data_IF_741758758945
#
_entry.id   IF_741758758945
#
_cell.length_a   1.000
_cell.length_b   1.000
_cell.length_c   1.000
_cell.angle_alpha   90.00
_cell.angle_beta   90.00
_cell.angle_gamma   90.00
#
_symmetry.space_group_name_H-M   'P 1'
#
loop_
_entity.id
_entity.type
_entity.pdbx_description
1 polymer ?
#
# COMPACT_ATOMS: atom_id res chain seq x y z
N UNK A 1 10.02 -20.42 -32.27
CA UNK A 1 9.26 -18.73 -32.41
C UNK A 1 7.77 -19.02 -31.68
N UNK A 2 7.72 -19.25 -30.45
CA UNK A 2 6.12 -19.47 -29.82
C UNK A 2 5.87 -17.75 -28.66
N UNK A 3 4.97 -17.12 -29.11
CA UNK A 3 4.74 -15.60 -28.54
C UNK A 3 4.66 -16.02 -27.20
N UNK A 4 5.31 -15.95 -26.58
CA UNK A 4 4.99 -15.56 -25.05
C UNK A 4 4.51 -14.34 -25.00
N UNK A 5 3.08 -14.18 -24.83
CA UNK A 5 2.48 -12.44 -23.93
C UNK A 5 2.59 -12.72 -22.58
N UNK A 6 3.88 -11.96 -22.60
CA UNK A 6 3.98 -11.59 -21.08
C UNK A 6 2.71 -10.93 -20.65
N UNK A 7 1.70 -11.79 -20.10
CA UNK A 7 0.71 -10.92 -19.54
C UNK A 7 1.44 -9.77 -18.28
N UNK A 8 1.24 -8.55 -19.01
CA UNK A 8 1.04 -7.47 -17.49
C UNK A 8 -0.31 -7.62 -17.26
N UNK A 9 -0.48 -7.63 -16.24
CA UNK A 9 -1.03 -7.14 -15.49
C UNK A 9 -2.39 -8.64 -14.92
N UNK A 10 -1.46 -8.35 -13.79
CA UNK A 10 -1.78 -9.31 -12.48
C UNK A 10 -2.24 -7.93 -11.76
N UNK A 11 -3.73 -7.38 -11.66
CA UNK A 11 -4.24 -6.70 -10.86
C UNK A 11 -4.64 -7.82 -9.32
N UNK A 12 -3.84 -8.11 -9.12
CA UNK A 12 -4.71 -8.90 -7.81
C UNK A 12 -3.46 -8.70 -6.64
N UNK A 13 -2.98 -7.56 -6.35
CA UNK A 13 -2.79 -7.02 -4.92
C UNK A 13 -3.11 -5.42 -4.35
N UNK A 14 -3.98 -5.31 -4.97
CA UNK A 14 -5.04 -4.14 -4.76
C UNK A 14 -6.18 -4.14 -2.94
N UNK A 15 -6.35 -5.28 -2.55
CA UNK A 15 -7.64 -5.88 -2.06
C UNK A 15 -6.91 -6.36 -0.59
N UNK A 16 -5.77 -5.89 -0.09
CA UNK A 16 -5.32 -6.33 1.41
C UNK A 16 -4.71 -4.95 1.63
N UNK A 17 -5.58 -4.44 2.19
CA UNK A 17 -5.32 -3.24 3.93
C UNK A 17 -6.08 -2.04 3.04
N UNK A 18 -6.78 -1.52 2.39
CA UNK A 18 -7.32 -0.05 1.91
C UNK A 18 -8.63 0.12 2.95
N UNK A 19 -7.92 0.04 4.50
CA UNK A 19 -8.09 0.69 5.46
C UNK A 19 -7.45 1.65 5.36
N UNK A 20 -8.34 3.12 4.71
CA UNK A 20 -7.53 4.22 4.53
C UNK A 20 -7.42 5.16 6.36
N UNK A 21 -8.69 4.37 7.14
CA UNK A 21 -8.10 5.20 8.53
C UNK A 21 -6.76 4.80 9.19
N UNK A 22 -5.77 3.98 8.44
CA UNK A 22 -4.58 3.47 8.81
C UNK A 22 -3.90 4.59 8.63
N UNK A 23 -4.14 5.88 7.89
CA UNK A 23 -2.93 7.46 7.90
C UNK A 23 -2.44 7.60 9.06
N UNK A 24 -1.32 6.59 9.69
CA UNK A 24 -0.16 7.19 10.68
C UNK A 24 -0.20 7.81 10.20
N UNK A 25 0.00 9.32 10.79
CA UNK A 25 0.72 10.17 10.41
C UNK A 25 2.42 9.69 10.27
N UNK A 26 2.75 9.89 9.24
CA UNK A 26 4.49 10.10 9.42
C UNK A 26 4.61 10.71 10.94
N UNK A 27 5.51 10.05 11.75
CA UNK A 27 5.15 10.92 13.25
C UNK A 27 6.60 12.18 12.69
N UNK A 28 5.70 12.73 12.96
CA UNK A 28 6.31 14.38 12.38
C UNK A 28 7.30 14.41 13.61
N UNK A 29 8.90 14.57 13.65
CA UNK A 29 9.93 14.55 14.54
C UNK A 29 9.52 15.57 15.68
N UNK A 30 8.90 14.76 16.80
CA UNK A 30 8.42 15.26 18.02
C UNK A 30 8.83 15.98 18.47
N UNK A 31 9.14 17.55 18.28
CA UNK A 31 9.81 18.71 18.77
C UNK A 31 10.23 18.40 20.28
N UNK A 32 11.58 17.94 20.90
CA UNK A 32 11.98 17.77 22.05
C UNK A 32 11.38 18.79 22.83
N UNK A 33 10.43 18.56 23.00
CA UNK A 33 9.69 20.02 24.43
C UNK A 33 9.59 19.27 25.08
N UNK A 34 9.81 19.45 26.37
CA UNK A 34 9.61 18.22 27.72
C UNK A 34 8.75 18.86 27.89
N UNK A 35 8.01 17.91 28.98
CA UNK A 35 6.72 17.90 29.64
C UNK A 35 6.79 19.26 30.46
N UNK A 36 7.49 19.66 30.87
CA UNK A 36 7.75 21.18 31.66
C UNK A 36 7.08 22.31 30.95
N UNK A 37 7.71 22.08 29.87
CA UNK A 37 7.62 23.10 28.79
C UNK A 37 6.02 23.41 28.25
N UNK A 38 5.35 22.31 28.14
CA UNK A 38 4.41 21.60 27.46
C UNK A 38 3.26 22.07 28.56
N UNK A 39 3.51 21.60 29.65
CA UNK A 39 2.51 22.36 31.20
C UNK A 39 2.26 23.56 30.85
N UNK A 40 3.71 24.57 30.83
CA UNK A 40 3.49 26.08 30.95
C UNK A 40 2.55 26.56 29.71
N UNK A 41 2.33 25.76 28.68
CA UNK A 41 1.83 26.27 27.19
C UNK A 41 0.60 26.07 27.83
N UNK A 42 -0.11 24.85 27.73
CA UNK A 42 -1.25 24.82 28.55
C UNK A 42 -1.97 25.68 29.53
N UNK A 43 -0.96 26.73 30.43
CA UNK A 43 -1.64 27.29 31.47
C UNK A 43 -2.90 28.54 30.36
N UNK A 44 -1.94 28.26 29.27
CA UNK A 44 -2.97 29.47 28.27
C UNK A 44 -4.32 29.23 27.55
N UNK A 45 -4.60 27.99 28.39
CA UNK A 45 -6.12 27.05 27.87
C UNK A 45 -6.08 27.11 26.16
N UNK A 46 -5.58 27.07 25.31
CA UNK A 46 -5.59 27.18 24.14
C UNK A 46 -5.46 25.61 23.72
N UNK A 47 -6.94 24.97 23.02
CA UNK A 47 -6.87 23.59 22.81
C UNK A 47 -5.11 23.40 21.52
N UNK A 48 -4.36 23.85 20.99
CA UNK A 48 -3.55 23.18 20.54
C UNK A 48 -2.52 22.79 21.65
N UNK A 49 -2.12 23.64 22.57
CA UNK A 49 -1.07 23.57 23.24
C UNK A 49 -1.91 22.42 24.10
N UNK A 50 -3.26 22.01 24.42
CA UNK A 50 -3.43 20.57 25.17
C UNK A 50 -3.34 19.30 24.13
N UNK A 51 -3.87 19.73 22.43
CA UNK A 51 -3.26 18.51 21.84
C UNK A 51 -1.95 17.92 22.17
N UNK A 52 -0.93 19.03 21.76
CA UNK A 52 0.32 18.57 21.89
C UNK A 52 0.84 17.64 23.16
N UNK A 53 0.06 17.91 24.20
CA UNK A 53 0.51 17.58 25.45
C UNK A 53 -0.34 16.29 25.49
N UNK A 54 -1.36 16.02 25.30
CA UNK A 54 -2.13 14.67 25.03
C UNK A 54 -1.52 14.01 24.07
N UNK A 55 -0.92 14.48 22.76
CA UNK A 55 0.04 13.45 21.96
C UNK A 55 1.29 13.20 22.82
N UNK A 56 2.01 14.32 23.67
CA UNK A 56 3.14 13.77 24.16
C UNK A 56 2.74 12.83 25.48
N UNK A 57 1.61 12.99 25.94
CA UNK A 57 1.50 11.77 26.94
C UNK A 57 1.23 10.49 26.06
N UNK A 58 0.53 9.93 25.49
CA UNK A 58 0.28 9.57 24.30
C UNK A 58 1.36 8.26 23.93
N UNK A 59 2.77 9.35 23.69
CA UNK A 59 4.01 8.54 23.25
C UNK A 59 4.85 8.31 24.22
N UNK A 60 4.20 8.65 25.05
CA UNK A 60 4.88 7.65 27.11
C UNK A 60 3.95 6.44 27.26
N UNK A 61 2.85 6.30 26.97
CA UNK A 61 2.45 5.29 27.47
C UNK A 61 1.27 5.97 28.64
N UNK A 62 1.10 6.95 28.41
CA UNK A 62 0.09 7.65 29.96
C UNK A 62 -0.81 7.99 29.17
N UNK A 63 -2.07 6.95 28.96
CA UNK A 63 -3.26 7.07 28.35
C UNK A 63 -4.20 7.79 29.17
N UNK A 64 -4.36 7.40 30.23
CA UNK A 64 -5.28 8.56 30.87
C UNK A 64 -5.06 9.71 30.90
N UNK A 65 -3.58 10.44 30.81
CA UNK A 65 -3.66 11.69 30.89
C UNK A 65 -3.59 12.06 29.56
N UNK A 66 -3.28 11.93 28.70
CA UNK A 66 -3.50 11.76 26.78
C UNK A 66 -4.88 11.60 26.72
N UNK A 67 -5.91 10.91 27.75
CA UNK A 67 -7.18 11.27 27.12
C UNK A 67 -7.52 12.05 28.07
N UNK A 68 -7.46 12.81 28.85
CA UNK A 68 -7.85 13.74 29.78
C UNK A 68 -7.37 15.17 28.72
N UNK A 69 -6.60 15.38 28.39
CA UNK A 69 -6.21 16.51 27.96
C UNK A 69 -6.57 16.55 26.30
N UNK A 70 -6.50 15.18 25.55
CA UNK A 70 -7.55 15.35 24.09
C UNK A 70 -9.35 15.59 25.00
N UNK A 71 -9.69 15.72 25.30
CA UNK A 71 -11.02 15.78 25.84
C UNK A 71 -11.17 17.23 26.01
N UNK A 72 -10.43 17.96 26.81
CA UNK A 72 -9.91 19.84 26.68
C UNK A 72 -9.85 20.48 25.59
N UNK A 73 -9.04 19.55 25.09
CA UNK A 73 -8.97 20.29 23.64
C UNK A 73 -10.16 20.04 22.61
N UNK A 74 -10.92 19.09 21.92
CA UNK A 74 -11.70 18.73 21.56
C UNK A 74 -13.10 19.28 21.87
N UNK A 75 -13.19 19.50 22.98
CA UNK A 75 -14.29 20.13 23.81
C UNK A 75 -14.09 21.45 23.07
N UNK A 76 -13.14 22.43 23.05
CA UNK A 76 -12.85 23.58 22.70
C UNK A 76 -12.98 23.45 20.94
N UNK A 77 -13.43 22.09 20.17
CA UNK A 77 -13.69 22.20 19.13
C UNK A 77 -12.18 22.22 18.54
N UNK A 78 -11.33 21.68 18.64
CA UNK A 78 -9.64 21.34 17.68
C UNK A 78 -10.11 20.10 17.42
N UNK A 79 -10.10 19.72 15.54
CA UNK A 79 -10.76 19.05 15.14
C UNK A 79 -9.58 17.65 14.97
N UNK A 80 -8.93 17.77 14.92
CA UNK A 80 -7.64 16.77 15.55
C UNK A 80 -7.37 16.72 16.78
N UNK A 81 -8.05 16.84 17.94
CA UNK A 81 -7.95 15.99 18.99
C UNK A 81 -9.40 15.35 19.05
N UNK A 82 -10.65 16.16 18.29
CA UNK A 82 -11.50 15.50 17.78
C UNK A 82 -11.42 13.92 17.28
N UNK A 83 -10.71 13.76 16.06
CA UNK A 83 -10.51 13.00 15.82
C UNK A 83 -9.77 11.61 16.37
N UNK A 84 -8.23 12.14 17.20
CA UNK A 84 -7.56 11.63 17.99
C UNK A 84 -9.08 10.78 19.60
N UNK A 85 -9.47 11.23 19.73
CA UNK A 85 -10.43 10.74 20.20
C UNK A 85 -11.22 9.97 19.91
N UNK A 86 -11.95 10.29 18.86
CA UNK A 86 -12.87 9.12 18.44
C UNK A 86 -12.30 8.09 17.86
N UNK A 87 -10.57 8.04 17.40
CA UNK A 87 -9.82 6.56 17.22
C UNK A 87 -9.23 6.11 18.53
N UNK A 88 -8.89 6.68 19.24
CA UNK A 88 -8.83 5.87 20.73
C UNK A 88 -10.66 5.54 21.06
N UNK A 89 -11.65 6.07 20.84
CA UNK A 89 -12.96 5.31 21.52
C UNK A 89 -12.70 4.12 20.14
N UNK A 90 -12.38 3.97 18.80
CA UNK A 90 -13.28 3.16 17.89
C UNK A 90 -12.01 1.62 18.56
N UNK A 91 -10.66 1.92 18.92
CA UNK A 91 -9.78 1.62 18.90
C UNK A 91 -9.39 0.47 20.43
N UNK A 92 -10.59 1.38 21.33
CA UNK A 92 -10.43 1.09 22.75
C UNK A 92 -8.80 0.94 23.42
N UNK A 93 -8.39 2.49 23.39
CA UNK A 93 -6.71 2.54 23.43
C UNK A 93 -6.91 3.77 24.96
N UNK A 94 -6.58 3.08 25.71
CA UNK A 94 -6.53 4.12 26.89
C UNK A 94 -8.12 4.44 27.66
N UNK A 95 -9.04 4.18 26.39
CA UNK A 95 -10.56 4.27 26.67
C UNK A 95 -11.20 2.44 26.98
N UNK A 96 -12.43 1.74 27.07
CA UNK A 96 -13.35 1.18 26.96
C UNK A 96 -13.45 1.77 25.11
N UNK A 97 -14.09 0.95 24.31
CA UNK A 97 -14.01 0.90 23.31
C UNK A 97 -15.86 1.24 22.99
N UNK A 98 -16.08 2.31 22.52
CA UNK A 98 -17.58 3.56 22.44
C UNK A 98 -17.76 3.37 21.07
N UNK A 99 -18.84 3.64 20.24
CA UNK A 99 -19.06 3.23 19.21
C UNK A 99 -19.68 4.99 19.10
N UNK A 100 -20.59 5.47 19.92
CA UNK A 100 -21.15 6.62 20.41
C UNK A 100 -20.68 8.00 20.35
N UNK A 101 -19.50 7.64 21.10
CA UNK A 101 -18.64 8.64 21.49
C UNK A 101 -17.65 8.92 20.39
N UNK A 102 -16.80 7.47 19.28
CA UNK A 102 -16.10 7.66 18.23
C UNK A 102 -16.95 8.38 17.54
N UNK A 103 -18.51 7.98 17.14
CA UNK A 103 -19.08 8.66 15.87
C UNK A 103 -19.00 10.08 16.61
N UNK A 104 -19.53 10.38 17.66
CA UNK A 104 -19.81 11.93 18.16
C UNK A 104 -18.48 12.49 17.73
N UNK A 105 -17.29 12.26 17.95
CA UNK A 105 -16.53 13.17 18.13
C UNK A 105 -16.04 13.13 16.28
N UNK A 106 -15.91 12.05 15.94
CA UNK A 106 -15.80 12.28 14.47
C UNK A 106 -16.84 13.40 13.27
N UNK A 107 -18.10 13.00 13.89
CA UNK A 107 -19.03 14.18 13.27
C UNK A 107 -18.93 15.51 13.68
N UNK A 108 -18.12 15.19 14.69
CA UNK A 108 -18.03 17.05 15.48
C UNK A 108 -16.56 17.76 14.50
N UNK A 109 -15.79 16.79 14.14
CA UNK A 109 -14.22 16.58 13.55
C UNK A 109 -15.16 17.28 12.00
N UNK A 110 -15.63 16.57 11.22
CA UNK A 110 -16.20 17.20 10.00
C UNK A 110 -16.95 18.10 9.58
N UNK A 111 -18.18 17.92 10.42
CA UNK A 111 -19.06 19.51 10.42
C UNK A 111 -18.06 20.68 11.38
N UNK A 112 -16.78 20.83 11.70
CA UNK A 112 -15.76 21.60 11.63
C UNK A 112 -15.03 22.07 10.28
N UNK A 113 -15.32 21.33 8.74
CA UNK A 113 -14.41 21.00 7.60
C UNK A 113 -13.35 20.21 7.86
N UNK A 114 -13.02 19.60 8.34
CA UNK A 114 -11.81 19.11 8.99
C UNK A 114 -12.16 18.03 7.67
N UNK A 115 -11.07 17.96 6.68
CA UNK A 115 -11.20 16.78 5.68
C UNK A 115 -11.02 15.59 5.78
N UNK A 116 -10.05 14.95 7.22
CA UNK A 116 -9.75 13.87 7.88
C UNK A 116 -11.30 13.67 8.42
N UNK A 117 -11.97 14.19 9.19
CA UNK A 117 -13.13 14.40 10.00
C UNK A 117 -13.78 13.69 8.48
N UNK A 118 -14.28 14.65 7.63
CA UNK A 118 -14.83 14.36 6.54
C UNK A 118 -14.68 12.77 5.38
N UNK A 119 -13.41 13.10 5.45
CA UNK A 119 -13.49 11.62 4.52
C UNK A 119 -13.92 10.78 5.45
N UNK A 120 -13.57 10.40 7.07
CA UNK A 120 -13.99 9.45 7.83
C UNK A 120 -15.22 9.20 8.00
N UNK A 121 -16.01 10.43 8.15
CA UNK A 121 -17.48 10.13 7.93
C UNK A 121 -17.77 9.69 6.81
N UNK A 122 -17.72 10.15 5.53
CA UNK A 122 -17.78 9.34 4.39
C UNK A 122 -18.13 7.56 4.25
N UNK A 123 -16.78 7.24 5.13
CA UNK A 123 -16.59 5.74 4.76
C UNK A 123 -17.55 5.30 6.37
N UNK A 124 -18.33 6.03 7.18
CA UNK A 124 -18.90 5.33 8.24
C UNK A 124 -20.26 5.61 7.52
N UNK A 125 -20.69 6.54 7.26
CA UNK A 125 -21.73 6.87 6.67
C UNK A 125 -21.97 5.86 5.08
N UNK A 126 -20.73 5.57 4.01
CA UNK A 126 -21.41 4.36 3.55
C UNK A 126 -21.46 2.88 4.17
N UNK A 127 -20.80 2.99 5.32
CA UNK A 127 -20.91 1.39 6.14
C UNK A 127 -21.74 1.16 6.98
N UNK A 128 -22.53 2.52 7.12
CA UNK A 128 -23.53 2.10 8.79
C UNK A 128 -22.78 2.07 9.82
N UNK A 129 -23.41 2.10 10.73
CA UNK A 129 -22.87 1.31 12.38
C UNK A 129 -24.53 1.50 12.76
N UNK A 130 -24.24 0.09 13.65
CA UNK A 130 -25.63 -1.04 13.63
C UNK A 130 -26.35 0.14 14.90
N UNK A 131 -27.49 0.34 14.52
CA UNK A 131 -28.98 1.10 15.50
C UNK A 131 -28.10 2.80 15.96
N UNK A 132 -26.91 3.33 15.09
CA UNK A 132 -25.74 4.21 15.73
C UNK A 132 -26.06 5.26 14.01
N UNK A 133 -25.77 5.00 13.14
CA UNK A 133 -25.73 5.79 11.66
C UNK A 133 -26.18 4.52 10.74
N UNK A 134 -27.17 5.30 10.43
CA UNK A 134 -27.88 4.78 8.81
C UNK A 134 -26.99 4.77 7.61
N UNK A 135 -27.00 3.66 7.16
CA UNK A 135 -26.08 3.71 5.71
C UNK A 135 -26.88 4.35 4.76
N UNK A 136 -25.71 5.82 4.21
CA UNK A 136 -25.87 6.58 2.86
C UNK A 136 -25.46 6.85 1.86
N UNK A 137 -25.24 5.67 1.35
CA UNK A 137 -23.97 5.96 0.08
C UNK A 137 -23.94 7.32 -0.83
N UNK A 138 -25.19 8.54 -0.92
CA UNK A 138 -25.32 9.87 -1.37
C UNK A 138 -24.66 10.90 -0.35
N UNK A 139 -24.96 10.94 1.20
CA UNK A 139 -24.38 11.42 2.01
C UNK A 139 -22.59 11.16 2.54
N UNK A 140 -22.52 10.17 2.25
CA UNK A 140 -21.00 9.39 1.90
C UNK A 140 -20.36 10.00 0.90
N UNK A 141 -20.46 10.29 -0.13
CA UNK A 141 -20.26 11.22 -1.43
C UNK A 141 -20.13 11.96 -0.89
N UNK A 142 -21.34 13.39 -0.62
CA UNK A 142 -21.12 14.37 -0.21
C UNK A 142 -19.86 14.67 0.37
N UNK A 143 -19.83 14.15 2.14
CA UNK A 143 -18.40 14.34 2.80
C UNK A 143 -17.14 14.03 2.17
N UNK A 144 -17.15 13.17 1.09
CA UNK A 144 -15.45 12.97 0.62
C UNK A 144 -15.19 13.80 -0.87
N UNK A 145 -16.33 14.28 -0.99
CA UNK A 145 -16.51 15.50 -1.99
C UNK A 145 -16.26 16.91 -1.76
N UNK A 146 -16.89 16.94 -0.06
CA UNK A 146 -16.08 18.12 0.58
C UNK A 146 -14.92 18.16 1.16
N UNK A 147 -14.57 16.90 1.15
CA UNK A 147 -13.00 16.51 1.15
C UNK A 147 -12.54 16.91 0.90
N UNK A 148 -12.68 16.36 -0.52
CA UNK A 148 -11.33 16.46 -1.59
C UNK A 148 -11.87 18.21 -2.57
N UNK A 149 -12.56 18.82 -2.36
CA UNK A 149 -12.68 20.40 -2.70
C UNK A 149 -11.32 20.99 -1.57
N UNK A 150 -11.19 20.57 -0.59
CA UNK A 150 -10.04 21.43 0.42
C UNK A 150 -8.92 20.60 -0.45
N UNK A 151 -8.36 20.05 -1.68
CA UNK A 151 -7.20 19.86 -2.13
C UNK A 151 -6.65 18.57 -1.13
N UNK A 152 -6.91 18.27 -0.39
CA UNK A 152 -6.90 16.96 0.61
C UNK A 152 -6.54 15.61 -0.56
N UNK A 153 -5.23 15.45 -0.51
CA UNK A 153 -4.62 14.63 -1.51
C UNK A 153 -5.54 13.03 -1.20
N UNK A 154 -5.57 12.52 0.06
CA UNK A 154 -5.81 11.41 0.41
C UNK A 154 -7.76 11.26 -0.21
N UNK A 155 -8.07 12.01 0.31
CA UNK A 155 -9.67 12.36 -0.04
C UNK A 155 -9.47 12.29 -1.78
N UNK A 156 -8.45 12.88 -2.60
CA UNK A 156 -9.39 13.48 -3.56
C UNK A 156 -8.88 11.62 -4.54
N UNK A 157 -7.63 11.23 -3.73
CA UNK A 157 -7.50 9.44 -4.37
C UNK A 157 -8.83 8.38 -4.17
N UNK A 158 -9.47 8.71 -2.91
CA UNK A 158 -10.56 7.43 -2.50
C UNK A 158 -12.09 8.02 -3.54
N UNK A 159 -11.55 9.83 -3.98
CA UNK A 159 -12.97 10.12 -4.58
C UNK A 159 -12.65 9.51 -6.28
N UNK A 160 -11.52 9.65 -6.18
CA UNK A 160 -11.20 8.88 -7.63
C UNK A 160 -11.60 7.30 -7.95
N UNK A 161 -11.08 7.07 -6.64
CA UNK A 161 -11.35 5.20 -6.84
C UNK A 161 -13.42 5.26 -6.74
N UNK A 162 -14.00 5.81 -6.03
CA UNK A 162 -15.45 5.85 -5.83
C UNK A 162 -15.33 5.69 -7.35
N UNK A 163 -15.62 6.94 -8.22
CA UNK A 163 -15.89 7.22 -9.23
C UNK A 163 -15.35 5.99 -10.27
N UNK A 164 -14.64 5.71 -10.18
CA UNK A 164 -13.82 4.28 -10.85
C UNK A 164 -14.48 2.74 -10.64
N UNK A 165 -14.74 2.85 -9.58
CA UNK A 165 -15.40 1.67 -9.95
C UNK A 165 -17.21 1.55 -9.25
N UNK A 166 -17.58 3.08 -9.38
CA UNK A 166 -19.04 3.33 -8.89
C UNK A 166 -19.39 2.47 -7.60
N UNK A 167 -18.24 3.08 -6.43
CA UNK A 167 -18.50 2.68 -5.11
C UNK A 167 -20.37 3.41 -4.87
N UNK A 168 -20.74 4.54 -5.50
CA UNK A 168 -21.89 5.24 -5.32
C UNK A 168 -22.36 5.46 -6.40
N UNK A 169 -23.48 5.22 -6.98
CA UNK A 169 -23.80 5.38 -7.87
C UNK A 169 -23.16 4.86 -9.33
N UNK A 170 -23.24 5.18 -10.70
CA UNK A 170 -22.66 4.48 -12.12
C UNK A 170 -21.59 4.95 -12.14
N UNK A 171 -20.23 4.08 -12.68
CA UNK A 171 -18.76 4.42 -12.73
C UNK A 171 -18.65 6.10 -13.50
N UNK A 172 -18.12 6.74 -13.26
CA UNK A 172 -17.40 8.29 -13.67
C UNK A 172 -16.21 8.46 -14.00
N UNK A 173 -15.67 7.54 -14.99
CA UNK A 173 -14.03 7.15 -15.27
C UNK A 173 -13.16 8.72 -15.55
N UNK A 174 -13.92 9.18 -15.88
CA UNK A 174 -13.17 10.98 -16.49
C UNK A 174 -13.31 11.78 -14.97
N UNK A 175 -14.33 11.42 -14.29
CA UNK A 175 -14.50 12.69 -12.96
C UNK A 175 -12.75 11.91 -12.21
N UNK A 176 -12.66 10.60 -12.06
CA UNK A 176 -11.56 9.77 -11.50
C UNK A 176 -10.38 10.72 -12.57
N UNK A 177 -10.31 10.44 -13.75
CA UNK A 177 -9.10 10.79 -14.30
C UNK A 177 -9.09 12.03 -14.37
N UNK A 178 -9.55 13.32 -13.68
CA UNK A 178 -9.85 14.50 -13.57
C UNK A 178 -8.50 15.05 -12.81
N UNK A 179 -9.74 13.93 -11.60
CA UNK A 179 -8.94 13.94 -10.13
C UNK A 179 -7.38 13.68 -9.78
N UNK A 180 -7.00 12.91 -11.02
CA UNK A 180 -5.42 12.16 -11.19
C UNK A 180 -4.92 12.99 -12.01
N UNK A 181 -5.34 13.98 -12.83
CA UNK A 181 -4.74 14.90 -13.41
C UNK A 181 -4.20 15.89 -12.59
N UNK A 182 -5.29 16.64 -11.37
CA UNK A 182 -4.90 17.87 -10.68
C UNK A 182 -4.15 17.26 -9.71
N UNK A 183 -4.27 15.70 -9.10
CA UNK A 183 -2.56 15.49 -8.19
C UNK A 183 -1.48 15.12 -8.87
N UNK A 184 -1.56 15.20 -10.26
CA UNK A 184 -0.19 14.53 -10.70
C UNK A 184 0.41 16.01 -11.19
N UNK A 185 -0.27 17.20 -11.28
CA UNK A 185 0.03 18.02 -11.40
C UNK A 185 1.02 18.88 -10.43
N UNK A 186 0.71 18.22 -9.24
CA UNK A 186 0.94 18.34 -7.81
C UNK A 186 2.37 17.44 -7.57
N UNK A 187 3.11 16.98 -8.58
CA UNK A 187 3.78 15.66 -8.60
C UNK A 187 3.55 14.37 -7.54
N UNK A 188 1.88 14.35 -7.37
CA UNK A 188 1.58 12.94 -6.18
C UNK A 188 1.65 11.58 -6.89
N UNK A 189 2.56 11.09 -6.58
CA UNK A 189 3.74 9.84 -6.95
C UNK A 189 2.35 8.98 -7.46
N UNK A 190 1.58 8.54 -6.58
CA UNK A 190 0.70 7.53 -6.87
C UNK A 190 -0.21 8.13 -7.83
N UNK A 191 -0.64 9.17 -8.13
CA UNK A 191 -1.65 9.57 -9.20
C UNK A 191 -0.57 9.60 -10.37
N UNK A 192 0.02 10.18 -10.52
CA UNK A 192 1.25 9.99 -11.53
C UNK A 192 1.01 8.25 -12.16
N UNK A 193 1.42 6.90 -11.05
CA UNK A 193 1.95 6.26 -11.57
C UNK A 193 0.05 5.35 -11.77
N UNK A 194 -0.62 6.09 -11.40
CA UNK A 194 -2.30 5.66 -12.20
C UNK A 194 -2.59 6.19 -13.54
N UNK A 195 -2.20 7.61 -13.86
CA UNK A 195 -2.10 7.71 -15.06
C UNK A 195 -1.42 6.87 -16.20
N UNK A 196 -0.45 6.92 -15.65
CA UNK A 196 0.70 5.69 -16.59
C UNK A 196 0.06 4.70 -16.39
N UNK A 197 -0.63 3.88 -15.72
CA UNK A 197 -1.24 2.53 -15.67
C UNK A 197 -2.35 2.53 -16.67
N UNK A 198 -3.30 4.04 -16.58
CA UNK A 198 -4.43 4.28 -17.28
C UNK A 198 -3.80 4.07 -18.94
N UNK A 199 -3.11 4.92 -19.49
CA UNK A 199 -2.30 4.86 -20.40
C UNK A 199 -1.59 3.06 -20.63
N UNK A 200 -1.04 2.75 -20.39
CA UNK A 200 -0.25 1.02 -20.44
C UNK A 200 -1.76 0.33 -20.87
N UNK A 201 -2.52 0.22 -20.20
CA UNK A 201 -3.91 -0.68 -20.14
C UNK A 201 -4.79 -0.20 -21.43
N UNK A 202 -4.95 0.87 -21.23
CA UNK A 202 -6.07 1.73 -22.66
C UNK A 202 -7.30 1.87 -21.69
N UNK A 203 -7.37 2.20 -20.43
CA UNK A 203 -8.54 1.73 -20.03
C UNK A 203 -9.56 2.92 -20.05
N UNK A 204 -9.01 4.23 -20.58
CA UNK A 204 -10.01 5.15 -20.96
C UNK A 204 -9.99 5.61 -22.48
N UNK A 205 -9.18 4.71 -23.42
CA UNK A 205 -9.02 5.53 -24.66
C UNK A 205 -7.99 3.76 -25.20
N UNK A 206 -6.74 4.59 -25.93
CA UNK A 206 -6.19 3.00 -26.20
C UNK A 206 -4.92 3.42 -25.48
N UNK A 207 -4.38 2.26 -26.07
CA UNK A 207 -2.80 2.28 -25.16
C UNK A 207 -1.73 3.24 -25.96
N UNK A 208 -1.29 3.65 -24.55
CA UNK A 208 -0.54 4.78 -25.07
C UNK A 208 0.71 4.38 -24.08
N UNK A 209 1.52 3.70 -24.82
CA UNK A 209 3.22 3.45 -23.65
C UNK A 209 4.18 4.92 -23.63
N UNK A 210 4.56 5.57 -24.71
CA UNK A 210 5.02 7.11 -24.24
C UNK A 210 4.47 7.59 -23.16
N UNK A 211 3.49 7.59 -23.34
CA UNK A 211 2.71 8.65 -22.36
C UNK A 211 2.68 7.76 -21.19
N UNK A 212 2.61 6.32 -20.94
CA UNK A 212 2.97 5.83 -19.63
C UNK A 212 4.45 6.04 -19.20
N UNK A 213 5.20 5.54 -19.98
CA UNK A 213 6.67 5.97 -19.74
C UNK A 213 6.85 7.09 -19.20
N UNK A 214 6.36 8.21 -20.05
CA UNK A 214 6.06 9.87 -19.25
C UNK A 214 5.82 10.04 -17.66
N UNK A 215 4.94 9.21 -17.23
CA UNK A 215 4.18 9.25 -16.26
C UNK A 215 4.38 8.04 -14.84
N UNK A 216 5.31 7.01 -15.33
CA UNK A 216 5.99 6.15 -14.78
C UNK A 216 7.07 6.56 -14.57
N UNK A 217 7.79 7.24 -15.21
CA UNK A 217 9.05 8.18 -14.95
C UNK A 217 8.96 9.29 -14.05
N UNK A 218 8.01 10.21 -14.16
CA UNK A 218 7.90 11.32 -13.19
C UNK A 218 7.73 10.40 -11.47
N UNK A 219 6.78 9.32 -11.65
CA UNK A 219 6.44 8.92 -10.42
C UNK A 219 7.33 7.70 -9.64
N UNK A 220 7.89 7.77 -10.59
CA UNK A 220 9.45 6.67 -9.89
C UNK A 220 10.85 7.29 -9.34
N UNK A 221 10.88 8.91 -9.87
CA UNK A 221 11.73 10.19 -9.82
C UNK A 221 11.60 10.34 -8.32
N UNK A 222 10.45 10.44 -7.82
CA UNK A 222 9.88 10.71 -6.54
C UNK A 222 9.82 9.50 -5.55
N UNK A 223 10.39 8.20 -5.77
CA UNK A 223 10.67 7.14 -5.17
C UNK A 223 9.06 5.98 -5.56
N UNK A 224 8.32 6.28 -5.81
CA UNK A 224 7.18 5.23 -5.98
C UNK A 224 7.55 3.80 -6.47
N UNK A 225 7.79 3.15 -5.60
CA UNK A 225 8.20 1.66 -6.07
C UNK A 225 7.70 0.36 -6.96
N UNK A 226 5.94 1.17 -7.15
CA UNK A 226 5.53 0.32 -8.19
C UNK A 226 5.37 0.97 -9.46
N UNK A 227 5.62 2.10 -9.40
CA UNK A 227 6.09 3.11 -11.01
C UNK A 227 7.77 3.05 -10.99
N UNK A 228 8.63 2.22 -9.98
CA UNK A 228 9.80 2.69 -10.59
C UNK A 228 10.01 0.62 -11.11
N UNK A 229 9.34 -0.47 -10.09
CA UNK A 229 8.65 -1.38 -11.21
C UNK A 229 8.42 -1.29 -12.63
N UNK A 230 7.47 -0.77 -12.80
CA UNK A 230 6.15 -0.71 -14.11
C UNK A 230 7.73 0.33 -14.97
N UNK A 231 8.24 1.04 -14.92
CA UNK A 231 9.50 1.92 -15.72
C UNK A 231 10.30 0.82 -15.95
N UNK A 232 11.42 0.18 -14.96
CA UNK A 232 11.79 -0.98 -15.34
C UNK A 232 11.53 -2.03 -16.69
N UNK A 233 9.88 -2.39 -16.54
CA UNK A 233 9.14 -3.49 -17.24
C UNK A 233 9.53 -2.68 -18.50
N UNK A 234 9.04 -1.60 -18.30
CA UNK A 234 9.26 -0.56 -20.33
C UNK A 234 10.46 -0.55 -20.45
N UNK A 235 11.19 -0.33 -19.95
CA UNK A 235 12.42 -1.01 -20.64
C UNK A 235 13.33 -2.22 -21.07
N UNK A 236 12.35 -2.96 -20.18
CA UNK A 236 12.69 -4.54 -20.29
C UNK A 236 12.12 -4.60 -21.78
N UNK A 237 10.86 -4.35 -22.00
CA UNK A 237 10.03 -4.74 -22.90
C UNK A 237 10.13 -4.17 -24.32
N UNK A 238 11.18 -2.63 -24.03
CA UNK A 238 10.87 -1.06 -24.97
C UNK A 238 9.81 -0.83 -25.72
N UNK A 239 8.29 -0.70 -25.08
CA UNK A 239 7.30 -0.74 -24.80
C UNK A 239 7.28 1.06 -24.64
N UNK A 240 6.90 1.77 -25.53
CA UNK A 240 7.19 3.35 -25.17
C UNK A 240 8.40 4.26 -25.12
N UNK A 241 9.49 3.44 -24.92
CA UNK A 241 11.10 3.55 -24.41
C UNK A 241 11.43 2.70 -25.19
N UNK A 242 12.91 3.32 -26.55
CA UNK A 242 14.13 2.13 -26.55
C UNK A 242 14.06 1.03 -25.16
N UNK A 243 13.98 -0.09 -26.19
CA UNK A 243 14.88 -1.47 -24.60
C UNK A 243 16.28 -1.22 -24.07
N UNK A 244 16.37 -1.11 -23.22
CA UNK A 244 17.74 -0.64 -22.42
C UNK A 244 17.41 -1.90 -20.98
N UNK A 245 18.29 -2.75 -21.10
CA UNK A 245 18.85 -3.69 -20.11
C UNK A 245 19.38 -3.03 -18.72
N UNK A 246 20.65 -2.57 -18.21
CA UNK A 246 20.84 -1.84 -17.96
C UNK A 246 19.85 -0.62 -16.91
N UNK A 247 18.92 -0.26 -17.70
CA UNK A 247 18.22 1.02 -17.02
C UNK A 247 17.24 0.39 -16.60
N UNK A 248 16.34 -0.89 -17.11
CA UNK A 248 15.54 -2.02 -16.49
C UNK A 248 16.26 -2.35 -15.15
N UNK A 249 17.45 -2.72 -15.01
CA UNK A 249 18.11 -3.48 -13.78
C UNK A 249 17.82 -2.26 -12.55
N UNK A 250 18.45 -1.02 -12.69
CA UNK A 250 18.37 0.15 -11.97
C UNK A 250 17.04 0.65 -11.74
N UNK A 251 15.81 0.52 -12.28
CA UNK A 251 14.83 0.92 -11.77
C UNK A 251 14.21 -0.32 -10.53
N UNK A 252 14.07 -1.20 -11.32
CA UNK A 252 14.20 -2.57 -10.80
C UNK A 252 14.28 -3.01 -9.37
N UNK A 253 15.89 -2.70 -9.31
CA UNK A 253 16.63 -2.48 -8.14
C UNK A 253 16.19 -1.84 -7.24
N UNK A 254 15.92 -0.41 -7.53
CA UNK A 254 15.27 0.66 -6.82
C UNK A 254 14.02 0.32 -5.77
N UNK A 255 13.44 -0.18 -7.01
CA UNK A 255 11.73 -0.82 -5.81
C UNK A 255 12.15 -1.86 -5.23
N UNK A 256 13.24 -3.04 -5.68
CA UNK A 256 13.38 -4.25 -5.01
C UNK A 256 13.82 -4.47 -3.91
N UNK A 257 14.54 -3.03 -3.71
CA UNK A 257 15.08 -2.90 -2.31
C UNK A 257 14.38 -1.99 -1.50
N UNK A 258 13.28 -1.19 -2.12
CA UNK A 258 11.63 -1.18 -0.98
C UNK A 258 10.76 -1.91 -0.91
N UNK A 259 11.28 -3.21 -1.29
CA UNK A 259 10.35 -4.68 -0.64
C UNK A 259 9.21 -4.87 -1.87
N UNK A 260 9.03 -4.06 -3.25
CA UNK A 260 8.43 -4.14 -4.54
C UNK A 260 8.44 -5.74 -4.53
N UNK A 261 7.68 -6.50 -4.50
CA UNK A 261 7.03 -7.66 -4.66
C UNK A 261 7.36 -8.42 -6.04
N UNK A 262 6.94 -7.57 -6.76
CA UNK A 262 7.02 -7.83 -8.23
C UNK A 262 8.53 -7.50 -8.56
N UNK A 263 9.26 -6.58 -8.30
CA UNK A 263 10.56 -6.53 -8.83
C UNK A 263 11.39 -7.00 -8.35
N UNK A 264 11.74 -7.50 -7.63
CA UNK A 264 12.12 -8.78 -6.64
C UNK A 264 12.11 -10.05 -7.89
N UNK A 265 10.95 -10.30 -8.08
CA UNK A 265 10.35 -11.03 -9.10
C UNK A 265 11.11 -10.95 -10.27
N UNK A 266 10.94 -10.02 -11.04
CA UNK A 266 11.62 -9.63 -11.95
C UNK A 266 12.53 -9.85 -12.28
N UNK A 267 13.84 -8.94 -11.26
CA UNK A 267 14.84 -8.45 -11.43
C UNK A 267 15.70 -10.27 -11.24
N UNK A 268 15.31 -11.42 -10.60
CA UNK A 268 15.20 -12.37 -10.54
C UNK A 268 15.61 -13.30 -11.90
N UNK A 269 14.05 -12.93 -12.47
CA UNK A 269 13.91 -13.68 -13.71
C UNK A 269 15.24 -13.18 -14.88
N UNK A 270 15.69 -11.63 -14.77
CA UNK A 270 16.91 -11.37 -14.98
C UNK A 270 18.08 -11.89 -14.81
N UNK A 271 18.17 -11.87 -14.38
CA UNK A 271 19.50 -12.64 -13.80
C UNK A 271 19.62 -14.45 -13.86
N UNK A 272 18.37 -14.57 -13.47
CA UNK A 272 18.13 -16.44 -14.04
C UNK A 272 18.67 -16.68 -15.77
N UNK A 273 18.12 -15.81 -16.48
CA UNK A 273 18.01 -15.88 -18.13
C UNK A 273 19.30 -15.33 -18.63
N UNK A 274 19.73 -14.66 -17.89
CA UNK A 274 21.03 -13.40 -18.40
C UNK A 274 20.43 -12.74 -19.79
N UNK A 275 19.14 -11.95 -19.75
CA UNK A 275 18.24 -11.27 -20.57
C UNK A 275 19.09 -9.76 -21.07
N UNK A 276 20.10 -9.68 -21.64
CA UNK A 276 21.02 -9.03 -22.02
C UNK A 276 22.23 -8.62 -20.95
N UNK A 277 22.36 -9.50 -20.20
CA UNK A 277 24.01 -9.47 -18.76
C UNK A 277 24.10 -11.23 -18.68
N UNK A 278 24.92 -11.68 -18.26
CA UNK A 278 25.45 -12.43 -18.16
C UNK A 278 24.29 -13.22 -17.20
N UNK A 279 23.74 -14.67 -16.81
CA UNK A 279 23.64 -15.32 -16.02
C UNK A 279 23.96 -15.10 -14.49
N UNK A 280 23.23 -14.87 -13.73
CA UNK A 280 23.97 -14.91 -12.52
C UNK A 280 22.86 -15.98 -11.74
N UNK A 281 22.83 -17.13 -11.48
CA UNK A 281 21.95 -17.91 -10.76
C UNK A 281 21.74 -17.44 -9.38
N UNK A 282 22.92 -17.04 -8.80
CA UNK A 282 23.28 -17.08 -7.09
C UNK A 282 22.24 -15.63 -7.04
N UNK A 283 22.76 -14.58 -7.58
CA UNK A 283 21.73 -13.34 -7.56
C UNK A 283 20.15 -13.57 -7.66
N UNK A 284 19.94 -14.24 -8.91
CA UNK A 284 18.47 -14.66 -9.20
C UNK A 284 17.76 -15.88 -7.78
N UNK A 285 18.42 -16.60 -7.30
CA UNK A 285 17.77 -17.11 -6.20
C UNK A 285 18.11 -16.23 -4.83
N UNK A 286 19.05 -15.42 -4.58
CA UNK A 286 18.82 -14.38 -3.57
C UNK A 286 17.63 -13.47 -3.79
N UNK A 287 17.28 -12.69 -4.95
CA UNK A 287 15.94 -12.22 -5.06
C UNK A 287 14.74 -12.95 -5.07
N UNK A 288 14.70 -14.45 -5.33
CA UNK A 288 13.68 -15.29 -5.42
C UNK A 288 12.91 -15.78 -4.11
N UNK A 289 14.19 -15.52 -3.34
CA UNK A 289 13.79 -16.47 -2.02
C UNK A 289 13.08 -14.55 -0.85
N UNK A 290 13.93 -13.65 -1.18
CA UNK A 290 13.44 -12.07 -1.05
C UNK A 290 12.22 -12.41 -1.39
N UNK A 291 11.82 -12.65 -2.15
CA UNK A 291 9.96 -12.26 -2.90
C UNK A 291 9.10 -13.41 -2.20
N UNK A 292 10.22 -14.59 -2.05
CA UNK A 292 9.28 -15.73 -1.86
C UNK A 292 9.00 -15.66 -0.51
N UNK A 293 9.66 -15.27 0.81
CA UNK A 293 9.35 -14.59 1.79
C UNK A 293 8.33 -13.71 2.49
N UNK A 294 7.63 -12.81 1.47
CA UNK A 294 6.66 -11.71 0.93
C UNK A 294 5.73 -12.66 0.76
N UNK A 295 5.75 -14.44 0.56
CA UNK A 295 4.35 -14.64 -0.10
C UNK A 295 4.54 -14.87 -1.35
N UNK A 296 4.87 -14.71 -2.24
CA UNK A 296 4.65 -14.80 -3.70
C UNK A 296 4.81 -16.13 -4.28
N UNK A 297 3.78 -16.78 -4.89
CA UNK A 297 3.55 -18.34 -5.47
C UNK A 297 4.69 -18.62 -6.02
N UNK A 298 4.73 -17.36 -7.22
CA UNK A 298 5.50 -17.98 -8.28
C UNK A 298 7.57 -18.14 -7.61
N UNK A 299 7.83 -16.78 -6.84
CA UNK A 299 9.05 -16.85 -6.31
C UNK A 299 9.04 -17.51 -4.42
N UNK A 300 7.94 -18.42 -4.64
CA UNK A 300 7.94 -19.45 -3.83
C UNK A 300 8.74 -20.46 -4.24
N UNK A 301 7.41 -20.89 -5.75
CA UNK A 301 8.28 -21.76 -6.42
C UNK A 301 9.42 -22.16 -6.83
N UNK A 302 10.10 -20.88 -7.28
CA UNK A 302 11.69 -20.67 -7.86
C UNK A 302 12.37 -20.76 -6.80
N UNK A 303 11.89 -20.30 -5.28
CA UNK A 303 13.29 -20.60 -4.35
C UNK A 303 13.10 -21.94 -4.13
N UNK A 304 12.61 -22.51 -4.05
CA UNK A 304 12.20 -24.38 -4.42
C UNK A 304 13.15 -24.88 -5.18
N UNK A 305 13.08 -24.00 -6.41
CA UNK A 305 14.10 -24.91 -7.50
C UNK A 305 15.05 -24.22 -7.14
N UNK A 306 15.65 -22.88 -6.42
CA UNK A 306 16.86 -23.15 -6.18
C UNK A 306 17.86 -23.66 -4.99
N UNK A 307 16.87 -23.82 -3.77
CA UNK A 307 17.29 -25.17 -3.12
C UNK A 307 17.80 -26.47 -3.57
N UNK A 308 16.48 -27.07 -4.73
CA UNK A 308 16.68 -27.86 -5.28
C UNK A 308 17.37 -28.83 -6.29
N UNK A 309 17.97 -27.61 -6.62
CA UNK A 309 19.27 -27.66 -7.85
C UNK A 309 20.30 -27.29 -7.35
N UNK A 310 20.72 -26.37 -6.04
CA UNK A 310 21.93 -25.99 -5.76
C UNK A 310 22.22 -24.45 -6.25
N UNK A 311 21.28 -23.10 -7.23
CA UNK A 311 21.59 -22.76 -7.82
C UNK A 311 21.82 -21.39 -6.93
N UNK A 312 23.51 -21.44 -6.55
CA UNK A 312 24.27 -20.32 -5.75
C UNK A 312 23.39 -20.57 -4.50
N UNK A 313 23.16 -21.53 -3.82
CA UNK A 313 22.63 -22.04 -2.55
C UNK A 313 22.67 -23.47 -2.20
N UNK A 314 23.39 -23.33 -1.23
CA UNK A 314 23.49 -24.97 -1.09
C UNK A 314 22.12 -25.87 -1.24
N UNK A 315 22.75 -27.04 -2.03
CA UNK A 315 21.41 -27.96 -2.70
C UNK A 315 20.18 -28.67 -1.33
N UNK A 316 19.60 -28.39 -0.92
CA UNK A 316 18.96 -28.80 0.03
C UNK A 316 17.45 -29.20 -0.31
N UNK A 317 16.97 -30.55 -1.05
CA UNK A 317 15.64 -31.18 -0.65
C UNK A 317 14.58 -30.88 0.56
N UNK A 318 15.00 -30.51 1.53
CA UNK A 318 14.04 -30.29 2.54
C UNK A 318 13.86 -28.72 2.89
N UNK A 319 14.68 -27.83 2.53
CA UNK A 319 13.72 -26.85 2.08
C UNK A 319 13.33 -26.36 0.85
N UNK A 320 13.80 -27.30 -0.15
CA UNK A 320 13.08 -26.99 -1.49
C UNK A 320 11.71 -27.29 -1.62
N UNK A 321 11.39 -28.45 -0.16
CA UNK A 321 9.86 -28.97 -0.37
C UNK A 321 9.55 -28.07 0.68
N UNK A 322 10.34 -27.51 1.44
CA UNK A 322 9.21 -26.51 2.48
C UNK A 322 8.61 -25.37 1.30
N UNK A 323 9.70 -24.66 0.52
CA UNK A 323 8.98 -24.02 -0.15
C UNK A 323 8.22 -24.46 -1.45
N UNK A 324 8.27 -25.31 -1.77
CA UNK A 324 7.15 -25.41 -2.77
C UNK A 324 5.99 -26.38 -2.03
N UNK A 325 5.68 -26.22 -0.84
CA UNK A 325 4.67 -26.93 0.14
C UNK A 325 3.80 -25.07 0.27
N UNK A 326 4.68 -24.25 0.32
CA UNK A 326 3.89 -22.88 0.62
C UNK A 326 3.32 -22.60 -1.09
N UNK A 327 3.72 -22.79 -1.97
CA UNK A 327 3.72 -22.12 -3.39
C UNK A 327 2.52 -23.12 -3.28
N UNK A 328 2.35 -24.82 -3.03
CA UNK A 328 1.09 -25.53 -3.51
C UNK A 328 -0.01 -25.34 -2.82
N UNK A 329 0.24 -24.99 -1.09
CA UNK A 329 -0.79 -24.39 -0.52
C UNK A 329 -1.55 -23.07 -1.29
N UNK A 330 -1.10 -22.28 -2.27
CA UNK A 330 -1.51 -20.95 -2.24
C UNK A 330 -2.25 -21.65 -4.01
N UNK A 331 -2.23 -22.83 -4.75
CA UNK A 331 -3.12 -23.52 -5.93
C UNK A 331 -1.77 -23.41 -6.88
N UNK A 332 -0.45 -23.58 -6.69
CA UNK A 332 0.83 -23.55 -7.91
C UNK A 332 0.81 -25.30 -8.23
N UNK A 333 0.30 -25.32 -9.02
CA UNK A 333 0.03 -26.88 -9.98
C UNK A 333 1.45 -27.43 -9.96
N UNK A 334 2.24 -27.03 -10.43
CA UNK A 334 3.72 -26.83 -10.75
C UNK A 334 4.49 -27.48 -9.28
N UNK A 335 3.67 -26.70 -8.01
CA UNK A 335 4.69 -26.54 -6.93
C UNK A 335 4.18 -28.19 -6.56
N UNK A 336 2.81 -28.73 -6.25
CA UNK A 336 1.93 -29.72 -6.01
C UNK A 336 2.76 -31.00 -6.52
N UNK A 337 3.26 -30.77 -7.67
CA UNK A 337 3.78 -31.99 -8.44
C UNK A 337 5.28 -32.09 -8.02
N UNK A 338 6.07 -30.89 -7.61
CA UNK A 338 7.49 -31.13 -7.00
C UNK A 338 7.20 -31.47 -5.45
N UNK A 339 6.01 -31.26 -5.01
CA UNK A 339 5.93 -31.66 -3.68
C UNK A 339 6.03 -33.19 -3.68
N UNK A 340 4.98 -33.73 -4.62
CA UNK A 340 4.62 -34.90 -4.80
C UNK A 340 6.12 -36.31 -5.13
N UNK A 341 6.62 -35.36 -5.65
CA UNK A 341 8.28 -35.90 -6.22
C UNK A 341 9.04 -36.16 -5.26
N UNK A 342 9.18 -34.80 -4.81
CA UNK A 342 10.20 -34.72 -3.53
C UNK A 342 9.78 -35.67 -2.13
N UNK A 343 8.55 -35.56 -1.49
CA UNK A 343 8.34 -36.28 -0.80
C UNK A 343 8.31 -38.00 -0.66
N UNK A 344 8.12 -38.59 -1.96
CA UNK A 344 8.29 -39.95 -2.59
C UNK A 344 10.00 -40.35 -2.09
N UNK A 345 10.77 -38.94 -3.22
CA UNK A 345 12.18 -39.19 -2.41
C UNK A 345 12.99 -39.20 -1.77
N UNK A 346 12.34 -38.38 -0.41
CA UNK A 346 12.83 -38.34 0.47
C UNK A 346 12.51 -39.69 1.86
N UNK A 347 11.28 -40.00 1.57
CA UNK A 347 10.74 -41.47 2.06
C UNK A 347 11.31 -42.41 1.47
N UNK A 348 12.14 -42.60 0.14
CA UNK A 348 12.70 -43.47 -0.20
C UNK A 348 14.35 -44.12 -0.20
N UNK A 349 15.08 -42.52 0.27
CA UNK A 349 16.24 -42.30 0.25
C UNK A 349 16.52 -42.50 1.82
N UNK A 350 15.62 -42.44 2.94
CA UNK A 350 15.42 -43.05 4.49
C UNK A 350 14.72 -44.33 4.70
N UNK A 351 14.45 -45.46 3.65
CA UNK A 351 14.54 -46.69 3.89
C UNK A 351 15.61 -47.61 3.31
N UNK A 352 16.61 -47.22 2.60
CA UNK A 352 17.78 -47.74 2.47
C UNK A 352 19.28 -47.47 3.34
N UNK A 353 18.83 -47.28 4.45
CA UNK A 353 20.38 -47.61 5.04
C UNK A 353 20.30 -48.01 6.56
#
# INVERSE_FOLDING_TARGET
MKRFALSLLFVSYLFVNFSYAKTVATPAETPKIDEKSLLKLVETGQAEAQFNLAMFYQSHGQLDKALHWYRLSATQGFSKAQINLALMYQQGIGVPKDEQEMLRWMEAAAKSGDPIGQMNMAEYTLQGIPKLLEKNPQQALDWLEKAAEQQFPAAQLTLAYWYEKGVVGEKEPQKAHQLYLALAEKNHPQALYLLGYQAATGMYKKIDYPLAFHYFTRSAELGFSPAQNSLGMLYLSGQGVKRDIPSAIKWLTLAAQQGEVSAQFNLALIYARGDGIPADQAKACQWFIKAANQRSPDAQYASGACYQYGMGVPQDDTKALYWYRLAAKQGDERAQKKVLILENDLQNSGKGK
#
